data_IF_938089014462
#
_entry.id   IF_938089014462
#
_cell.length_a   1.000
_cell.length_b   1.000
_cell.length_c   1.000
_cell.angle_alpha   90.00
_cell.angle_beta   90.00
_cell.angle_gamma   90.00
#
_symmetry.space_group_name_H-M   'P 1'
#
loop_
_entity.id
_entity.type
_entity.pdbx_description
1 polymer ?
#
# COMPACT_ATOMS: atom_id res chain seq x y z
N UNK A 1 11.61 6.64 1.38
CA UNK A 1 11.78 7.63 2.48
C UNK A 1 12.92 7.13 2.91
N UNK A 2 13.18 8.06 4.08
CA UNK A 2 14.85 8.23 4.49
C UNK A 2 15.05 6.82 5.08
N UNK A 3 15.89 6.52 6.16
CA UNK A 3 16.59 5.15 6.75
C UNK A 3 14.97 5.28 7.44
N UNK A 4 14.57 4.29 7.68
CA UNK A 4 13.92 3.72 9.02
C UNK A 4 14.01 3.97 10.34
N UNK A 5 13.72 5.22 11.15
CA UNK A 5 13.69 5.20 12.65
C UNK A 5 13.46 4.10 13.23
N UNK A 6 13.89 3.70 14.70
CA UNK A 6 13.61 2.43 15.52
C UNK A 6 12.07 2.63 15.86
N UNK A 7 11.34 4.16 16.23
CA UNK A 7 9.92 3.73 16.61
C UNK A 7 9.18 3.70 15.25
N UNK A 8 9.40 3.31 13.91
CA UNK A 8 8.76 3.30 12.56
C UNK A 8 7.85 4.18 12.16
N UNK A 9 8.83 5.77 12.28
CA UNK A 9 7.54 6.48 11.88
C UNK A 9 6.37 6.91 13.18
N UNK A 10 6.67 5.83 13.92
CA UNK A 10 5.65 6.18 15.23
C UNK A 10 4.21 5.12 14.49
N UNK A 11 4.20 4.42 13.42
CA UNK A 11 3.42 3.39 12.67
C UNK A 11 3.04 2.05 13.38
N UNK A 12 2.00 1.67 13.44
CA UNK A 12 1.21 0.77 14.50
C UNK A 12 1.52 -0.81 14.20
N UNK A 13 2.77 -1.20 13.59
CA UNK A 13 3.13 -2.59 12.54
C UNK A 13 3.06 -3.76 14.18
N UNK A 14 3.52 -2.81 15.34
CA UNK A 14 3.75 -4.28 16.44
C UNK A 14 2.19 -4.48 17.01
N UNK A 15 0.85 -4.09 16.06
CA UNK A 15 -0.22 -4.36 16.48
C UNK A 15 -0.84 -5.41 15.36
N UNK A 16 0.09 -5.96 14.74
CA UNK A 16 -0.27 -6.93 13.47
C UNK A 16 0.84 -7.96 13.63
N UNK A 17 0.02 -9.33 13.41
CA UNK A 17 0.67 -10.50 13.32
C UNK A 17 0.45 -11.05 12.33
N UNK A 18 2.10 -12.30 11.75
CA UNK A 18 1.59 -12.96 10.87
C UNK A 18 0.07 -13.90 10.92
N UNK A 19 0.11 -14.42 9.61
CA UNK A 19 -1.36 -15.16 9.69
C UNK A 19 -0.44 -16.55 10.56
N UNK A 20 -1.64 -16.97 10.74
CA UNK A 20 -1.44 -18.90 11.23
C UNK A 20 -0.39 -19.64 11.86
N UNK A 21 0.01 -18.26 12.72
CA UNK A 21 0.93 -18.84 13.75
C UNK A 21 2.48 -18.59 13.75
N UNK A 22 2.39 -18.07 12.46
CA UNK A 22 3.73 -17.93 12.21
C UNK A 22 4.85 -17.07 13.16
N UNK A 23 5.64 -17.42 13.62
CA UNK A 23 6.31 -16.16 14.89
C UNK A 23 6.36 -15.10 14.17
N UNK A 24 6.49 -13.96 15.33
CA UNK A 24 7.62 -12.36 15.06
C UNK A 24 6.05 -11.80 14.92
N UNK A 25 6.18 -10.39 14.42
CA UNK A 25 5.28 -9.48 14.09
C UNK A 25 6.16 -8.53 13.14
N UNK A 26 4.76 -7.74 12.84
CA UNK A 26 5.43 -7.12 11.69
C UNK A 26 6.25 -5.75 12.13
N UNK A 27 6.39 -5.53 13.58
CA UNK A 27 7.16 -4.44 13.65
C UNK A 27 8.77 -5.02 13.78
N UNK A 28 8.93 -6.57 13.86
CA UNK A 28 10.38 -7.24 13.99
C UNK A 28 11.39 -6.73 12.77
N UNK A 29 12.98 -6.82 13.20
CA UNK A 29 14.04 -6.99 11.65
C UNK A 29 14.01 -8.14 11.43
N UNK A 30 13.03 -9.05 11.33
CA UNK A 30 13.75 -9.70 10.05
C UNK A 30 12.99 -8.82 8.47
N UNK A 31 13.80 -9.99 7.88
CA UNK A 31 13.72 -9.60 6.50
C UNK A 31 12.17 -9.50 6.16
N UNK A 32 11.83 -10.74 5.97
CA UNK A 32 10.03 -10.34 5.74
C UNK A 32 8.95 -9.42 6.73
N UNK A 33 9.64 -8.78 7.47
CA UNK A 33 9.03 -7.78 8.51
C UNK A 33 9.29 -6.67 7.65
N UNK A 34 10.56 -6.27 7.72
CA UNK A 34 10.95 -5.08 6.78
C UNK A 34 10.84 -5.01 5.14
N UNK A 35 10.59 -5.96 4.68
CA UNK A 35 10.11 -5.96 3.32
C UNK A 35 8.57 -5.38 2.98
N UNK A 36 7.61 -5.81 4.27
CA UNK A 36 6.50 -5.55 4.43
C UNK A 36 6.15 -4.18 4.80
N UNK A 37 6.86 -3.46 6.03
CA UNK A 37 6.87 -2.03 5.84
C UNK A 37 7.48 -1.24 4.61
N UNK A 38 8.51 -1.85 4.33
CA UNK A 38 8.95 -0.77 3.09
C UNK A 38 7.84 -1.19 1.83
N UNK A 39 7.05 -2.04 1.65
CA UNK A 39 5.99 -2.39 0.48
C UNK A 39 4.96 -0.96 0.84
N UNK A 40 4.75 -1.04 2.15
CA UNK A 40 3.72 0.36 3.14
C UNK A 40 4.19 1.63 2.96
N UNK A 41 5.34 1.68 2.51
CA UNK A 41 6.05 3.17 3.01
C UNK A 41 6.07 3.20 1.37
N UNK A 42 6.00 2.45 0.42
CA UNK A 42 5.94 2.66 -0.79
C UNK A 42 4.92 3.08 -1.66
N UNK A 43 3.96 2.64 -1.20
CA UNK A 43 2.01 3.60 -1.06
C UNK A 43 2.20 4.70 -0.33
N UNK A 44 2.59 4.73 0.96
CA UNK A 44 2.43 6.25 1.45
C UNK A 44 3.49 7.39 1.41
N UNK A 45 4.06 6.90 0.52
CA UNK A 45 5.52 7.84 -0.05
C UNK A 45 4.91 9.03 0.04
N UNK A 46 3.49 9.68 -0.63
CA UNK A 46 3.29 10.98 -0.45
C UNK A 46 2.52 11.88 0.79
N UNK A 47 2.46 10.86 2.06
CA UNK A 47 2.46 11.69 2.90
C UNK A 47 3.87 12.05 3.70
N UNK A 48 3.76 13.20 4.15
CA UNK A 48 4.82 13.32 4.92
C UNK A 48 5.08 12.34 6.36
N UNK A 49 6.57 11.84 6.65
CA UNK A 49 6.99 10.90 7.31
C UNK A 49 6.69 11.67 8.72
N UNK A 50 6.23 12.62 9.36
CA UNK A 50 5.80 13.32 10.45
C UNK A 50 4.32 13.04 10.55
N UNK A 51 3.81 12.47 9.86
CA UNK A 51 2.34 12.54 9.63
C UNK A 51 1.56 10.82 9.90
N UNK A 52 2.43 9.98 9.56
CA UNK A 52 2.37 8.63 9.42
C UNK A 52 1.76 8.07 10.56
N UNK A 53 2.89 8.37 11.93
CA UNK A 53 2.05 8.54 13.03
C UNK A 53 0.23 8.53 13.21
N UNK A 54 -0.09 10.14 12.44
CA UNK A 54 -1.33 10.32 12.76
C UNK A 54 -2.31 9.42 11.88
N UNK A 55 -1.87 8.98 10.76
CA UNK A 55 -2.41 8.28 9.75
C UNK A 55 -2.84 7.03 10.40
N UNK A 56 -1.90 6.29 10.92
CA UNK A 56 -1.83 5.29 12.10
C UNK A 56 -2.85 4.97 12.86
N UNK A 57 -2.77 5.99 14.06
CA UNK A 57 -3.56 6.62 14.95
C UNK A 57 -5.31 6.27 14.62
N UNK A 58 -5.63 7.00 13.41
CA UNK A 58 -6.24 7.29 12.78
C UNK A 58 -7.15 5.55 12.71
N UNK A 59 -6.68 4.83 11.57
CA UNK A 59 -6.76 3.79 11.56
C UNK A 59 -7.11 2.48 12.53
N UNK A 60 -5.84 3.16 13.84
CA UNK A 60 -5.61 1.92 15.11
C UNK A 60 -7.24 2.74 15.75
N UNK A 61 -7.41 4.25 15.91
CA UNK A 61 -9.04 4.77 16.70
C UNK A 61 -10.35 3.73 16.16
N UNK A 62 -10.61 2.99 15.03
CA UNK A 62 -11.34 2.57 14.26
C UNK A 62 -11.20 0.46 14.45
N UNK A 63 -10.02 0.37 14.59
CA UNK A 63 -9.67 -1.02 14.74
C UNK A 63 -9.69 -1.48 13.24
N UNK A 64 -8.97 -0.46 12.30
CA UNK A 64 -8.59 -0.88 11.11
C UNK A 64 -7.50 -0.95 10.38
N UNK A 65 -6.61 -1.17 10.80
CA UNK A 65 -5.38 -1.23 11.07
C UNK A 65 -4.89 -2.42 10.08
N UNK A 66 -5.35 -3.49 10.01
CA UNK A 66 -5.44 -4.82 9.41
C UNK A 66 -5.86 -4.19 7.80
N UNK A 67 -6.81 -4.07 8.07
CA UNK A 67 -7.74 -3.49 6.39
C UNK A 67 -6.50 -2.87 5.71
N UNK A 68 -6.42 -1.61 6.38
CA UNK A 68 -5.89 -0.41 4.79
C UNK A 68 -4.12 -1.34 4.71
N UNK A 69 -3.70 -1.87 6.15
CA UNK A 69 -2.15 -1.73 6.02
C UNK A 69 -1.97 -3.22 5.06
N UNK A 70 -2.85 -4.23 4.94
CA UNK A 70 -2.81 -5.47 3.97
C UNK A 70 -2.87 -4.83 2.70
N UNK A 71 -4.00 -4.08 2.00
CA UNK A 71 -4.10 -3.44 1.22
C UNK A 71 -2.67 -2.42 0.58
N UNK A 72 -2.31 -2.15 1.62
CA UNK A 72 -0.95 -1.15 1.11
C UNK A 72 0.23 -2.09 0.71
N UNK A 73 0.29 -3.15 1.75
CA UNK A 73 1.24 -4.35 1.59
C UNK A 73 1.24 -4.94 -0.62
N UNK A 74 -0.08 -5.16 -0.20
CA UNK A 74 -0.35 -5.66 -1.55
C UNK A 74 0.62 -4.88 -2.58
N UNK A 75 -0.73 -3.62 -2.77
CA UNK A 75 0.45 -2.96 -3.67
C UNK A 75 1.38 -2.80 -4.04
N UNK A 76 2.25 -2.56 -3.05
CA UNK A 76 3.98 -2.54 -2.70
C UNK A 76 4.55 -4.08 -2.84
N UNK A 77 3.89 -4.94 -2.74
CA UNK A 77 4.36 -6.44 -3.37
C UNK A 77 4.25 -6.32 -4.46
N UNK A 78 3.25 -5.89 -5.32
CA UNK A 78 2.89 -6.23 -6.55
C UNK A 78 3.95 -5.07 -7.35
N UNK A 79 3.81 -4.14 -6.94
CA UNK A 79 5.19 -2.80 -7.00
C UNK A 79 6.29 -3.56 -7.17
N UNK A 80 6.87 -4.18 -6.43
CA UNK A 80 8.49 -4.50 -6.20
C UNK A 80 8.05 -5.89 -7.12
N UNK A 81 7.12 -6.55 -7.07
CA UNK A 81 7.51 -8.21 -8.63
C UNK A 81 7.34 -7.43 -9.74
N UNK A 82 6.36 -6.62 -10.44
CA UNK A 82 6.56 -6.11 -11.54
C UNK A 82 7.53 -5.45 -11.57
N UNK A 83 8.44 -4.77 -10.96
CA UNK A 83 9.99 -4.00 -10.67
C UNK A 83 11.21 -5.01 -11.45
N UNK A 84 10.95 -6.21 -9.98
CA UNK A 84 12.11 -6.93 -10.32
C UNK A 84 12.29 -7.88 -11.45
N UNK A 85 11.08 -7.89 -11.79
CA UNK A 85 10.77 -8.82 -12.89
C UNK A 85 11.28 -8.20 -14.39
N UNK A 86 11.18 -6.96 -14.66
CA UNK A 86 10.90 -6.29 -15.73
C UNK A 86 12.10 -5.50 -15.51
N UNK A 87 13.33 -4.87 -14.44
CA UNK A 87 14.24 -3.91 -14.02
C UNK A 87 15.54 -4.81 -14.86
N UNK A 88 15.55 -5.94 -14.81
CA UNK A 88 16.75 -6.48 -15.32
C UNK A 88 16.87 -7.26 -16.90
N UNK A 89 15.16 -6.80 -17.58
CA UNK A 89 15.36 -7.56 -18.99
C UNK A 89 14.68 -5.98 -19.79
N UNK A 90 15.13 -4.86 -19.14
CA UNK A 90 15.09 -3.42 -19.95
C UNK A 90 15.31 -3.25 -21.21
N UNK A 91 16.67 -3.80 -21.47
CA UNK A 91 17.40 -4.02 -22.27
C UNK A 91 16.81 -5.24 -23.65
N UNK A 92 16.40 -6.19 -22.98
CA UNK A 92 15.77 -7.18 -23.79
C UNK A 92 14.21 -7.06 -24.76
N UNK A 93 13.53 -5.71 -23.87
CA UNK A 93 12.43 -6.10 -24.11
C UNK A 93 11.95 -5.83 -25.75
N UNK A 94 12.41 -5.62 -26.65
CA UNK A 94 12.77 -5.26 -28.09
C UNK A 94 12.84 -6.98 -28.78
N UNK A 95 13.43 -7.98 -28.13
CA UNK A 95 13.07 -9.31 -28.01
C UNK A 95 11.52 -9.63 -28.53
N UNK A 96 10.71 -8.97 -27.51
CA UNK A 96 9.25 -9.26 -27.36
C UNK A 96 8.45 -8.87 -29.12
N UNK A 97 7.54 -9.86 -29.61
CA UNK A 97 6.47 -9.40 -30.36
C UNK A 97 5.85 -7.89 -30.28
N UNK A 98 5.35 -7.08 -31.45
CA UNK A 98 4.84 -5.71 -31.17
C UNK A 98 3.64 -5.89 -30.27
N UNK A 99 2.66 -6.94 -30.51
CA UNK A 99 1.43 -7.20 -29.62
C UNK A 99 1.94 -7.55 -28.25
N UNK A 100 2.59 -8.07 -28.00
CA UNK A 100 2.95 -8.66 -26.79
C UNK A 100 3.67 -7.12 -25.67
N UNK A 101 4.47 -6.43 -26.34
CA UNK A 101 5.00 -5.84 -26.24
C UNK A 101 4.15 -4.46 -26.10
N UNK A 102 3.21 -4.53 -26.48
CA UNK A 102 2.34 -3.35 -26.20
C UNK A 102 0.83 -3.91 -25.42
N UNK A 103 0.65 -4.87 -24.94
CA UNK A 103 0.06 -5.56 -23.89
C UNK A 103 0.64 -5.32 -22.73
N UNK A 104 2.31 -5.43 -22.30
CA UNK A 104 3.44 -5.37 -21.93
C UNK A 104 3.27 -3.82 -20.88
N UNK A 105 2.92 -2.68 -21.60
CA UNK A 105 2.97 -1.57 -21.45
C UNK A 105 1.59 -0.90 -21.14
N UNK A 106 0.44 -1.51 -21.62
CA UNK A 106 -0.93 -1.29 -21.24
C UNK A 106 -1.08 -1.84 -19.74
N UNK A 107 -0.57 -2.79 -19.27
CA UNK A 107 -0.50 -3.96 -17.88
C UNK A 107 0.23 -2.89 -16.98
N UNK A 108 1.29 -2.59 -17.83
CA UNK A 108 1.80 -2.02 -16.63
C UNK A 108 1.92 -0.45 -16.22
N UNK A 109 1.47 0.36 -17.75
CA UNK A 109 1.04 1.68 -17.29
C UNK A 109 -0.24 1.86 -16.02
N UNK A 110 -0.98 0.80 -16.42
CA UNK A 110 -2.80 0.57 -15.60
C UNK A 110 -2.28 -0.14 -13.74
N UNK A 111 -0.94 -0.59 -13.82
CA UNK A 111 -0.69 -1.31 -12.45
C UNK A 111 -0.09 0.04 -12.01
N UNK A 112 0.82 1.11 -12.71
CA UNK A 112 1.18 2.06 -11.73
C UNK A 112 0.30 3.29 -11.54
N UNK A 113 -0.41 3.23 -12.34
CA UNK A 113 -2.16 4.40 -12.24
C UNK A 113 -3.19 3.89 -11.25
N UNK A 114 -3.29 2.35 -11.08
CA UNK A 114 -3.56 1.79 -9.86
C UNK A 114 -2.89 2.58 -8.68
N UNK A 115 -1.86 2.41 -8.30
CA UNK A 115 -0.65 2.56 -7.52
C UNK A 115 -0.91 3.48 -6.81
N UNK A 116 -0.81 4.54 -8.09
CA UNK A 116 -0.78 5.85 -7.67
C UNK A 116 -2.04 6.66 -7.15
N UNK A 117 -2.99 5.96 -7.72
CA UNK A 117 -4.32 6.61 -6.99
C UNK A 117 -5.00 5.83 -5.49
N UNK A 118 -4.17 4.83 -5.30
CA UNK A 118 -3.94 4.15 -4.05
C UNK A 118 -3.43 4.79 -2.99
N UNK A 119 -1.90 5.35 -3.32
CA UNK A 119 -1.27 6.44 -2.59
C UNK A 119 -2.25 8.00 -2.56
N UNK A 120 -2.87 8.09 -3.43
CA UNK A 120 -3.54 9.98 -3.45
C UNK A 120 -4.81 9.55 -2.80
N UNK A 121 -5.70 8.41 -2.35
CA UNK A 121 -6.62 8.47 -1.74
C UNK A 121 -6.26 8.20 -0.58
N UNK A 122 -4.94 7.57 0.24
CA UNK A 122 -4.53 7.33 1.35
C UNK A 122 -3.91 8.88 2.22
N UNK A 123 -3.40 9.82 1.39
CA UNK A 123 -3.38 11.09 1.37
C UNK A 123 -4.08 11.73 1.52
N UNK A 124 -5.76 11.50 0.86
CA UNK A 124 -6.59 12.37 1.23
C UNK A 124 -7.31 11.91 2.02
N UNK A 125 -7.84 10.52 2.44
CA UNK A 125 -8.16 10.33 4.01
C UNK A 125 -7.62 11.05 4.91
N UNK A 126 -5.96 11.31 5.22
CA UNK A 126 -5.16 11.69 5.89
C UNK A 126 -5.91 13.54 6.10
N UNK A 127 -5.59 13.98 5.10
CA UNK A 127 -6.22 15.46 4.82
C UNK A 127 -7.82 15.53 5.16
N UNK A 128 -8.52 14.61 4.96
CA UNK A 128 -9.90 14.81 5.19
C UNK A 128 -10.46 14.80 6.72
N UNK A 129 -9.44 13.74 7.69
CA UNK A 129 -9.66 13.55 8.77
C UNK A 129 -8.88 14.68 9.81
N UNK A 130 -7.72 15.55 9.18
CA UNK A 130 -7.40 16.42 9.95
C UNK A 130 -8.37 18.10 9.46
N UNK A 131 -8.30 18.05 8.58
CA UNK A 131 -9.70 19.13 8.28
C UNK A 131 -11.38 18.91 9.18
N UNK A 132 -11.68 17.98 9.65
CA UNK A 132 -12.28 17.06 10.22
C UNK A 132 -13.95 17.34 9.17
N UNK A 133 -13.77 17.34 7.91
CA UNK A 133 -14.44 17.08 6.93
C UNK A 133 -15.16 15.86 7.26
N UNK A 134 -16.71 16.38 6.63
CA UNK A 134 -18.18 15.51 7.05
C UNK A 134 -17.54 14.86 8.67
N UNK A 135 -17.04 15.68 9.94
CA UNK A 135 -17.27 15.06 10.88
C UNK A 135 -16.43 14.04 10.89
N UNK A 136 -15.60 13.39 10.36
CA UNK A 136 -14.86 12.27 10.76
C UNK A 136 -13.63 12.43 11.57
N UNK A 137 -13.51 13.56 12.02
CA UNK A 137 -11.88 13.67 13.09
C UNK A 137 -13.28 13.33 14.56
N UNK A 138 -14.31 13.87 14.54
CA UNK A 138 -14.87 14.12 16.11
C UNK A 138 -15.91 12.61 16.00
N UNK A 139 -16.71 12.46 15.07
CA UNK A 139 -17.12 10.85 15.02
C UNK A 139 -16.68 9.85 14.36
N UNK A 140 -16.55 8.97 15.29
CA UNK A 140 -15.86 7.51 15.35
C UNK A 140 -16.79 6.73 14.12
N UNK A 141 -17.75 6.69 14.53
CA UNK A 141 -18.50 5.69 13.45
C UNK A 141 -18.65 6.40 11.94
N UNK A 142 -19.10 7.35 11.64
CA UNK A 142 -18.36 8.42 10.43
C UNK A 142 -17.02 7.91 9.60
N UNK A 143 -15.88 7.92 10.79
CA UNK A 143 -14.66 7.63 10.37
C UNK A 143 -14.29 6.24 9.94
N UNK A 144 -15.20 5.21 10.61
CA UNK A 144 -15.18 3.83 10.51
C UNK A 144 -15.94 3.29 9.39
N UNK A 145 -17.17 4.06 9.07
CA UNK A 145 -17.67 4.10 7.54
C UNK A 145 -17.00 4.74 6.30
N UNK A 146 -15.84 5.95 6.80
CA UNK A 146 -15.71 6.49 5.35
C UNK A 146 -14.36 5.15 5.05
N UNK A 147 -13.15 4.96 6.31
CA UNK A 147 -12.40 3.90 6.07
C UNK A 147 -12.92 2.80 5.73
N UNK A 148 -14.11 1.93 6.02
CA UNK A 148 -14.12 1.04 5.39
C UNK A 148 -15.14 0.64 3.49
N UNK A 149 -15.29 1.76 3.44
CA UNK A 149 -15.41 2.42 2.00
C UNK A 149 -14.10 2.25 0.95
N UNK A 150 -13.02 2.80 1.32
CA UNK A 150 -11.78 3.01 1.05
C UNK A 150 -11.28 1.84 0.95
N UNK A 151 -11.67 0.46 2.02
CA UNK A 151 -10.66 -0.49 1.98
C UNK A 151 -11.41 -1.16 1.09
N UNK A 152 -12.73 -1.07 1.17
CA UNK A 152 -13.46 -1.87 -0.20
C UNK A 152 -13.03 -1.74 -1.72
N UNK A 153 -12.99 -0.61 -1.83
CA UNK A 153 -12.51 0.35 -3.15
C UNK A 153 -10.90 -0.30 -3.64
N UNK A 154 -10.25 -0.32 -2.12
CA UNK A 154 -8.80 -0.58 -2.38
C UNK A 154 -8.65 -2.23 -2.60
N UNK A 155 -9.61 -2.77 -1.70
CA UNK A 155 -9.68 -4.41 -1.84
C UNK A 155 -9.94 -4.77 -3.77
N UNK A 156 -10.60 -4.22 -4.28
CA UNK A 156 -11.65 -4.09 -5.74
C UNK A 156 -10.14 -3.81 -6.74
N UNK A 157 -9.20 -3.17 -6.07
CA UNK A 157 -8.01 -2.71 -7.03
C UNK A 157 -7.10 -3.63 -6.95
N UNK A 158 -6.80 -4.05 -5.68
CA UNK A 158 -5.75 -5.09 -5.40
C UNK A 158 -6.06 -6.08 -6.67
N UNK A 159 -7.48 -6.73 -6.65
CA UNK A 159 -7.88 -8.10 -7.10
C UNK A 159 -7.32 -7.46 -8.84
N UNK A 160 -7.42 -6.66 -9.22
CA UNK A 160 -7.12 -5.65 -10.37
C UNK A 160 -5.92 -5.91 -10.95
N UNK A 161 -5.18 -5.21 -9.81
CA UNK A 161 -3.71 -5.40 -10.07
C UNK A 161 -2.66 -7.05 -10.09
N UNK A 162 -3.65 -7.86 -9.18
CA UNK A 162 -2.82 -9.06 -9.27
C UNK A 162 -3.31 -9.32 -10.05
N UNK A 163 -4.11 -9.74 -11.33
CA UNK A 163 -4.64 -9.95 -12.59
C UNK A 163 -3.84 -9.23 -13.43
N UNK A 164 -3.63 -7.61 -13.53
CA UNK A 164 -2.29 -7.54 -14.33
C UNK A 164 -1.00 -7.44 -14.19
N UNK A 165 -0.59 -7.90 -12.84
CA UNK A 165 0.63 -8.62 -12.59
C UNK A 165 0.87 -10.03 -13.25
N UNK A 166 -0.42 -10.95 -13.29
CA UNK A 166 0.09 -12.16 -14.18
C UNK A 166 0.03 -12.26 -15.55
N UNK A 167 0.13 -10.75 -16.32
CA UNK A 167 0.25 -10.20 -18.21
C UNK A 167 1.54 -9.97 -17.93
N UNK A 168 1.90 -9.66 -16.75
CA UNK A 168 3.10 -9.26 -16.80
C UNK A 168 4.53 -9.96 -16.65
N UNK A 169 4.22 -11.06 -15.79
CA UNK A 169 5.54 -11.92 -15.58
C UNK A 169 5.14 -13.19 -16.65
#
# INVERSE_FOLDING_TARGET
MEKEPDDQYGMDFKAMKWSSGAPGILSDNSEKARKYRRNVYTILSTIDTKDLKKFSNMLQLVGRIPNIFNHLYAFGDIFDTVSDHLYPKKDTLDELDISDLEKLKQSLEKVLSIIKIASEESKQLLLDYQSDKNSIKTNVTKLKSHIDTLSNQMGEKVTEVENLQENIL
#
